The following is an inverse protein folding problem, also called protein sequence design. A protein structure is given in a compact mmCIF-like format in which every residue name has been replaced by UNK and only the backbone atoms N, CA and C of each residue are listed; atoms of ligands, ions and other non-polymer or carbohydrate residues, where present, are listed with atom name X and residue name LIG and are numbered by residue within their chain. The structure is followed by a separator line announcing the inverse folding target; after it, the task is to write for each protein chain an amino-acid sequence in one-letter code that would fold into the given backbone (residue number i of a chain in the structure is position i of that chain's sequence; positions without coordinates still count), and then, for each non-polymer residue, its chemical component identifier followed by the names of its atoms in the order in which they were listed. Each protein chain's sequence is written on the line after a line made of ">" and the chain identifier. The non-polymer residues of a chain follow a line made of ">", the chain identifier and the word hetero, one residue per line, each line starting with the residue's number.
data_IF_608244416100
#
_entry.id   IF_608244416100
#
_cell.length_a   1.000
_cell.length_b   1.000
_cell.length_c   1.000
_cell.angle_alpha   90.00
_cell.angle_beta   90.00
_cell.angle_gamma   90.00
#
_symmetry.space_group_name_H-M   'P 1'
#
loop_
_entity.id
_entity.type
_entity.pdbx_description
1 polymer ?
#
# COMPACT_ATOMS: atom_id res chain seq x y z
N UNK A 1 41.15 -3.85 -0.35
CA UNK A 1 40.67 -5.16 0.24
C UNK A 1 41.58 -6.12 0.92
N UNK A 2 40.71 -6.82 1.93
CA UNK A 2 39.57 -7.50 2.28
C UNK A 2 38.43 -7.03 2.35
N UNK A 3 37.10 -7.51 2.21
CA UNK A 3 36.54 -8.59 1.73
C UNK A 3 36.05 -8.65 3.28
N UNK A 4 35.05 -8.36 3.72
CA UNK A 4 34.18 -9.44 4.57
C UNK A 4 33.45 -8.71 5.54
N UNK A 5 32.39 -7.56 4.99
CA UNK A 5 31.26 -7.64 5.88
C UNK A 5 29.98 -6.77 5.24
N UNK A 6 29.40 -7.24 3.87
CA UNK A 6 28.45 -6.73 3.23
C UNK A 6 28.26 -8.20 3.77
N UNK A 7 27.64 -8.37 4.27
CA UNK A 7 26.21 -9.87 4.75
C UNK A 7 25.21 -9.26 4.31
N UNK A 8 24.92 -9.93 2.91
CA UNK A 8 23.97 -10.07 1.64
C UNK A 8 22.11 -9.41 2.67
N UNK A 9 22.00 -8.23 2.02
CA UNK A 9 20.81 -7.86 2.52
C UNK A 9 19.95 -8.43 1.59
N UNK A 10 20.36 -8.85 0.35
CA UNK A 10 19.20 -9.63 -0.07
C UNK A 10 19.34 -11.02 0.39
N UNK A 11 20.30 -11.82 0.58
CA UNK A 11 20.12 -12.98 1.49
C UNK A 11 19.26 -13.33 3.11
N UNK A 12 19.37 -12.01 3.79
CA UNK A 12 18.90 -11.71 4.49
C UNK A 12 17.02 -11.55 3.95
N UNK A 13 17.07 -10.84 2.83
CA UNK A 13 15.38 -10.46 2.37
C UNK A 13 15.11 -12.05 1.99
N UNK A 14 15.84 -12.47 1.20
CA UNK A 14 15.73 -13.96 0.42
C UNK A 14 15.15 -14.90 1.53
N UNK A 15 15.95 -14.82 2.73
CA UNK A 15 15.50 -16.09 3.74
C UNK A 15 14.02 -15.78 4.53
N UNK A 16 14.10 -14.41 4.41
CA UNK A 16 12.76 -13.57 5.27
C UNK A 16 11.61 -14.06 4.36
N UNK A 17 11.52 -13.89 3.22
CA UNK A 17 10.56 -14.26 1.81
C UNK A 17 10.42 -15.69 1.97
N UNK A 18 11.30 -16.83 2.21
CA UNK A 18 11.57 -18.18 2.34
C UNK A 18 10.61 -18.36 3.14
N UNK A 19 10.40 -17.91 4.64
CA UNK A 19 9.90 -17.89 5.83
C UNK A 19 8.70 -17.54 5.72
N UNK A 20 8.65 -16.43 5.38
CA UNK A 20 6.58 -15.98 4.91
C UNK A 20 6.13 -16.67 3.98
N UNK A 21 6.68 -16.91 3.00
CA UNK A 21 6.05 -17.93 2.02
C UNK A 21 5.61 -18.77 2.46
N UNK A 22 6.03 -20.25 3.13
CA UNK A 22 6.13 -21.06 4.47
C UNK A 22 5.08 -20.28 5.27
N UNK A 23 5.03 -19.79 5.59
CA UNK A 23 3.55 -19.19 6.63
C UNK A 23 2.38 -18.51 5.83
N UNK A 24 2.63 -18.23 4.95
CA UNK A 24 1.24 -17.66 4.29
C UNK A 24 0.97 -19.52 3.52
N UNK A 25 1.29 -20.15 2.77
CA UNK A 25 0.87 -21.58 2.52
C UNK A 25 0.16 -22.28 3.68
N UNK A 26 1.03 -21.85 4.58
CA UNK A 26 0.03 -22.97 5.95
C UNK A 26 -1.21 -22.04 6.39
N UNK A 27 -1.29 -20.50 6.11
CA UNK A 27 -2.65 -20.07 6.47
C UNK A 27 -3.62 -20.77 4.94
N UNK A 28 -3.54 -20.66 3.98
CA UNK A 28 -4.38 -21.09 2.91
C UNK A 28 -4.87 -22.45 2.80
N UNK A 29 -4.15 -23.34 3.53
CA UNK A 29 -4.57 -24.58 4.22
C UNK A 29 -5.60 -24.54 5.10
N UNK A 30 -5.58 -23.90 6.13
CA UNK A 30 -6.16 -23.74 7.23
C UNK A 30 -7.89 -22.85 7.02
N UNK A 31 -8.01 -22.26 5.53
CA UNK A 31 -8.79 -21.23 4.95
C UNK A 31 -9.93 -22.45 3.92
N UNK A 32 -9.66 -23.29 3.88
CA UNK A 32 -10.21 -24.72 3.70
C UNK A 32 -11.41 -24.73 4.77
N UNK A 33 -12.01 -23.61 4.45
CA UNK A 33 -13.53 -24.19 5.81
C UNK A 33 -14.82 -23.92 4.95
N UNK A 34 -15.77 -24.92 5.05
CA UNK A 34 -16.78 -25.42 4.32
C UNK A 34 -17.70 -24.27 4.24
N UNK A 35 -18.32 -24.14 3.26
CA UNK A 35 -19.74 -23.00 2.99
C UNK A 35 -20.69 -23.27 3.89
N UNK A 36 -21.05 -21.88 4.96
CA UNK A 36 -21.52 -21.62 6.06
C UNK A 36 -23.06 -20.99 5.29
N UNK A 37 -23.85 -21.69 5.23
CA UNK A 37 -25.59 -21.28 4.54
C UNK A 37 -25.89 -20.32 5.23
N UNK A 38 -26.19 -18.72 4.53
CA UNK A 38 -26.91 -18.19 4.78
C UNK A 38 -28.48 -18.27 5.07
N UNK A 39 -28.58 -18.31 6.43
CA UNK A 39 -30.29 -17.70 7.28
C UNK A 39 -29.79 -17.53 7.95
N UNK A 40 -30.47 -16.83 8.85
CA UNK A 40 -31.87 -15.83 9.97
C UNK A 40 -32.13 -14.91 9.97
N UNK A 41 -33.57 -14.42 9.45
CA UNK A 41 -34.28 -13.52 9.69
C UNK A 41 -34.95 -13.97 11.37
N UNK A 42 -34.64 -13.40 12.39
CA UNK A 42 -35.45 -13.14 13.23
C UNK A 42 -34.69 -12.03 14.10
N UNK A 43 -36.16 -11.38 15.50
CA UNK A 43 -36.33 -10.26 15.48
C UNK A 43 -35.54 -9.47 17.03
N UNK A 44 -35.55 -8.26 16.74
CA UNK A 44 -34.91 -7.63 17.97
C UNK A 44 -35.96 -7.91 19.17
N UNK A 45 -34.52 -8.54 20.17
CA UNK A 45 -35.58 -8.37 21.60
C UNK A 45 -35.03 -6.88 22.39
N UNK A 46 -35.83 -6.09 22.55
CA UNK A 46 -35.98 -5.19 23.49
C UNK A 46 -35.59 -5.94 24.69
N UNK A 47 -34.17 -5.83 25.05
CA UNK A 47 -34.32 -6.12 26.79
C UNK A 47 -33.86 -4.29 27.64
N UNK A 48 -34.89 -4.24 28.90
CA UNK A 48 -34.74 -2.80 29.39
C UNK A 48 -33.97 -3.25 30.74
N UNK A 49 -32.57 -3.83 30.41
CA UNK A 49 -31.56 -4.11 31.54
C UNK A 49 -31.15 -2.31 31.93
N UNK A 50 -31.92 -2.21 32.98
CA UNK A 50 -31.04 -1.10 33.44
C UNK A 50 -29.43 -1.47 34.70
N UNK A 51 -28.16 -1.45 33.85
CA UNK A 51 -27.38 -2.09 34.43
C UNK A 51 -27.03 -0.31 34.21
N UNK A 52 -26.78 0.49 36.42
CA UNK A 52 -26.03 1.44 36.53
C UNK A 52 -24.45 0.70 36.77
N UNK A 53 -23.99 0.76 35.95
CA UNK A 53 -22.61 1.08 35.90
C UNK A 53 -21.18 1.44 35.13
N UNK A 54 -20.28 2.26 35.60
CA UNK A 54 -19.63 3.25 35.34
C UNK A 54 -19.46 3.07 33.85
N UNK A 55 -19.70 3.31 32.53
CA UNK A 55 -19.90 3.36 31.65
C UNK A 55 -18.41 3.81 31.63
N UNK A 56 -17.11 3.69 30.86
CA UNK A 56 -15.76 4.64 30.29
C UNK A 56 -16.60 5.20 29.47
N UNK A 57 -16.35 6.63 29.53
CA UNK A 57 -17.06 7.99 28.37
C UNK A 57 -16.00 7.66 27.25
N UNK A 58 -15.56 6.64 26.48
CA UNK A 58 -14.75 6.75 25.27
C UNK A 58 -15.88 7.65 24.32
N UNK A 59 -15.27 9.11 24.05
CA UNK A 59 -15.53 9.35 23.08
C UNK A 59 -16.46 8.21 22.16
N UNK A 60 -17.76 8.67 21.45
CA UNK A 60 -18.33 7.88 20.47
C UNK A 60 -17.46 8.23 18.82
N UNK A 61 -16.84 7.54 18.45
CA UNK A 61 -16.52 7.80 17.02
C UNK A 61 -17.08 8.40 16.24
N UNK A 62 -16.95 9.72 15.41
CA UNK A 62 -17.84 10.17 15.12
C UNK A 62 -18.99 9.39 13.37
N UNK A 63 -19.87 9.63 13.00
CA UNK A 63 -20.54 8.92 12.07
C UNK A 63 -20.17 8.88 10.77
N UNK A 64 -19.77 7.38 10.31
CA UNK A 64 -19.56 6.99 8.77
C UNK A 64 -20.06 7.67 7.83
N UNK A 65 -19.45 8.53 6.91
CA UNK A 65 -19.65 8.91 5.53
C UNK A 65 -19.56 7.67 4.66
N UNK A 66 -20.49 7.56 3.86
CA UNK A 66 -20.34 6.64 2.63
C UNK A 66 -20.80 4.70 3.34
N UNK A 67 -20.84 4.14 2.55
CA UNK A 67 -20.64 2.59 2.83
C UNK A 67 -19.20 1.99 2.93
N UNK A 68 -18.92 0.90 3.40
CA UNK A 68 -18.05 0.24 3.59
C UNK A 68 -17.59 -0.64 2.11
N UNK A 69 -16.47 -1.03 2.36
CA UNK A 69 -15.72 -2.21 1.01
C UNK A 69 -15.01 -2.80 1.94
N UNK A 70 -15.24 -4.49 1.51
CA UNK A 70 -14.21 -5.40 1.96
C UNK A 70 -12.81 -5.31 1.64
N UNK A 71 -12.14 -5.36 2.56
CA UNK A 71 -10.63 -5.55 2.21
C UNK A 71 -10.02 -7.56 1.63
N UNK A 72 -9.04 -7.65 1.51
CA UNK A 72 -8.66 -8.67 0.93
C UNK A 72 -8.33 -9.58 2.18
N UNK A 73 -8.05 -9.00 3.47
CA UNK A 73 -7.97 -9.43 4.62
C UNK A 73 -9.27 -9.97 5.16
N UNK A 74 -10.46 -9.52 4.37
CA UNK A 74 -12.32 -10.23 4.85
C UNK A 74 -12.45 -8.57 5.97
N UNK A 75 -11.89 -7.46 5.65
CA UNK A 75 -12.01 -6.29 6.90
C UNK A 75 -13.24 -5.57 6.11
N UNK A 76 -13.15 -4.50 7.05
CA UNK A 76 -14.71 -3.87 6.55
C UNK A 76 -13.65 -2.51 6.37
N UNK A 77 -13.81 -1.57 4.87
CA UNK A 77 -13.18 -0.16 5.36
C UNK A 77 -14.18 0.33 4.48
N UNK A 78 -13.81 2.10 5.61
CA UNK A 78 -14.85 3.28 4.39
C UNK A 78 -13.71 4.41 3.47
N UNK A 79 -13.72 4.18 2.39
CA UNK A 79 -12.77 5.15 2.04
C UNK A 79 -13.49 6.67 2.25
N UNK A 80 -14.67 6.75 2.02
CA UNK A 80 -15.09 8.31 2.81
C UNK A 80 -14.98 8.54 3.81
N UNK A 81 -14.60 7.67 4.65
CA UNK A 81 -14.65 8.24 6.33
C UNK A 81 -13.31 6.71 6.73
N UNK A 82 -11.80 7.20 6.35
CA UNK A 82 -10.84 6.20 6.55
C UNK A 82 -10.96 6.76 8.06
N UNK A 83 -9.89 5.64 9.00
CA UNK A 83 -9.26 5.35 10.68
C UNK A 83 -8.35 5.10 10.30
N UNK A 84 -7.11 5.30 11.25
CA UNK A 84 -5.78 4.79 10.77
C UNK A 84 -6.41 3.33 11.40
N UNK A 85 -6.56 3.12 12.80
CA UNK A 85 -6.74 1.38 13.14
C UNK A 85 -7.07 0.41 12.42
N UNK A 86 -7.99 1.30 11.22
CA UNK A 86 -8.53 0.24 10.24
C UNK A 86 -7.42 -0.17 9.07
N UNK A 87 -6.60 0.70 8.93
CA UNK A 87 -5.49 0.29 7.86
C UNK A 87 -4.82 -0.32 8.12
N UNK A 88 -4.27 -1.74 7.47
CA UNK A 88 -3.83 -2.81 7.63
C UNK A 88 -2.46 -2.89 6.30
N UNK A 89 -1.47 -3.33 6.69
CA UNK A 89 -0.39 -3.50 5.22
C UNK A 89 -0.47 -3.60 4.43
N UNK A 90 -1.04 -5.50 5.02
CA UNK A 90 -1.76 -6.48 4.44
C UNK A 90 -2.61 -6.54 2.68
N UNK A 91 -3.60 -5.71 2.86
CA UNK A 91 -4.33 -5.25 2.69
C UNK A 91 -4.05 -4.23 1.18
N UNK A 92 -3.17 -3.16 1.76
CA UNK A 92 -2.72 -2.45 1.24
C UNK A 92 -1.40 -3.21 0.28
N UNK A 93 -0.42 -4.02 0.50
CA UNK A 93 0.11 -4.40 -0.60
C UNK A 93 -0.43 -5.74 -1.49
N UNK A 94 -1.69 -6.40 -0.80
CA UNK A 94 -2.05 -7.46 -1.73
C UNK A 94 -2.87 -6.47 -3.14
N UNK A 95 -3.41 -5.26 -2.62
CA UNK A 95 -4.47 -4.44 -3.50
C UNK A 95 -3.44 -3.53 -4.47
N UNK A 96 -2.51 -3.25 -4.40
CA UNK A 96 -1.37 -2.56 -4.85
C UNK A 96 -0.28 -3.56 -5.62
N UNK A 97 -0.32 -5.00 -5.43
CA UNK A 97 0.41 -6.00 -6.19
C UNK A 97 -0.88 -6.32 -7.42
N UNK A 98 -2.22 -6.32 -7.53
CA UNK A 98 -3.02 -6.30 -8.24
C UNK A 98 -3.23 -5.16 -9.37
N UNK A 99 -3.18 -4.58 -9.33
CA UNK A 99 -3.15 -2.75 -9.77
C UNK A 99 -1.88 -3.09 -10.92
N UNK A 100 -2.42 -2.65 -11.77
CA UNK A 100 -1.29 -2.62 -12.83
C UNK A 100 -1.31 -0.77 -13.22
N UNK A 101 0.33 -0.26 -13.34
CA UNK A 101 0.30 1.51 -13.55
C UNK A 101 -0.70 1.48 -15.21
N UNK A 102 -0.25 2.56 -15.75
CA UNK A 102 -0.85 3.32 -16.82
C UNK A 102 -2.62 2.69 -16.91
N UNK A 103 -3.38 2.25 -16.49
CA UNK A 103 -4.23 1.85 -16.27
C UNK A 103 -4.31 0.28 -17.14
N UNK A 104 -2.92 -0.26 -16.95
CA UNK A 104 -3.03 -1.91 -18.18
C UNK A 104 -2.52 -1.55 -19.29
N UNK A 105 -2.30 -0.14 -19.89
CA UNK A 105 -1.28 0.09 -21.54
C UNK A 105 0.32 -0.14 -21.66
N UNK A 106 0.46 -0.79 -20.41
CA UNK A 106 2.17 -1.15 -20.46
C UNK A 106 2.36 -2.13 -21.47
N UNK A 107 3.51 -2.57 -21.82
CA UNK A 107 4.20 -4.05 -22.83
C UNK A 107 3.94 -5.24 -21.93
N UNK A 108 4.59 -4.71 -20.62
CA UNK A 108 4.37 -6.47 -19.36
C UNK A 108 3.75 -5.43 -17.97
N UNK A 109 2.88 -6.39 -17.48
CA UNK A 109 2.44 -5.99 -16.12
C UNK A 109 3.83 -5.31 -15.32
N UNK A 110 3.17 -4.36 -14.99
CA UNK A 110 3.79 -3.41 -13.92
C UNK A 110 3.12 -3.01 -13.17
N UNK A 111 2.82 -3.70 -11.50
CA UNK A 111 2.02 -3.33 -10.47
C UNK A 111 1.86 -1.70 -9.89
N UNK A 112 1.22 -1.33 -8.79
CA UNK A 112 1.84 -0.29 -8.11
C UNK A 112 2.69 0.00 -7.21
N UNK A 113 2.21 -1.48 -6.46
CA UNK A 113 3.58 -2.21 -5.34
C UNK A 113 4.94 -2.24 -5.69
N UNK A 114 4.94 -2.59 -7.18
CA UNK A 114 6.11 -2.69 -7.94
C UNK A 114 6.71 -1.36 -8.30
N UNK A 115 6.43 -0.54 -8.38
CA UNK A 115 6.49 1.39 -8.73
C UNK A 115 6.64 1.75 -7.65
N UNK A 116 6.17 1.16 -6.10
CA UNK A 116 6.39 1.86 -4.91
C UNK A 116 7.50 1.53 -4.30
N UNK A 117 8.15 0.17 -4.20
CA UNK A 117 9.20 -0.63 -3.74
C UNK A 117 10.47 -0.02 -4.69
N UNK A 118 10.27 -0.28 -6.22
CA UNK A 118 11.25 1.09 -6.77
C UNK A 118 11.92 2.34 -6.19
N UNK A 119 10.77 3.37 -6.01
CA UNK A 119 10.80 4.16 -5.26
C UNK A 119 11.12 4.11 -3.71
N UNK A 120 10.98 3.66 -2.93
CA UNK A 120 10.60 3.28 -1.52
C UNK A 120 13.04 3.05 -1.60
N UNK A 121 13.40 1.68 -2.50
CA UNK A 121 14.54 1.94 -2.43
C UNK A 121 15.81 2.73 -2.71
N UNK A 122 15.02 2.99 -3.92
CA UNK A 122 15.82 4.91 -4.34
C UNK A 122 16.41 5.19 -3.29
N UNK A 123 15.08 6.05 -2.34
CA UNK A 123 15.26 6.54 -1.22
C UNK A 123 16.01 6.39 -0.50
N UNK A 124 16.00 5.17 -0.16
CA UNK A 124 16.58 4.36 1.34
C UNK A 124 17.98 4.46 1.24
N UNK A 125 18.60 4.60 -0.27
CA UNK A 125 19.99 4.49 -0.28
C UNK A 125 20.42 5.74 -0.28
N UNK A 126 19.64 7.20 0.31
CA UNK A 126 20.02 8.72 -0.16
C UNK A 126 19.39 9.57 1.20
N UNK A 127 18.55 8.79 1.80
CA UNK A 127 17.55 9.76 3.10
C UNK A 127 17.19 8.70 4.44
N UNK A 128 16.85 9.42 4.99
CA UNK A 128 16.40 8.83 6.54
C UNK A 128 15.27 7.13 5.81
N UNK A 129 15.26 6.11 7.06
CA UNK A 129 13.80 5.26 6.95
C UNK A 129 12.62 5.96 6.72
N UNK A 130 12.04 7.19 7.66
CA UNK A 130 10.72 7.33 7.45
C UNK A 130 10.88 8.20 5.70
N UNK A 131 11.51 9.02 5.45
CA UNK A 131 11.64 9.25 3.34
C UNK A 131 11.29 8.44 2.45
N UNK A 132 11.82 7.03 2.88
CA UNK A 132 11.72 6.05 2.01
C UNK A 132 10.44 5.10 2.58
N UNK A 133 10.10 5.34 3.27
CA UNK A 133 8.68 4.70 4.19
C UNK A 133 7.53 5.59 3.74
N UNK A 134 7.51 6.72 3.89
CA UNK A 134 6.84 7.83 3.07
C UNK A 134 6.47 7.35 1.23
N UNK A 135 7.87 7.40 0.93
CA UNK A 135 8.05 6.32 -1.18
C UNK A 135 7.16 5.50 -0.67
N UNK A 136 7.19 4.52 0.17
CA UNK A 136 6.92 3.02 -0.14
C UNK A 136 5.09 3.48 0.14
N UNK A 137 5.06 4.48 0.95
CA UNK A 137 3.55 4.32 0.59
C UNK A 137 2.39 5.54 0.18
N UNK A 138 3.34 6.00 -0.61
CA UNK A 138 2.81 7.52 -1.30
C UNK A 138 1.27 7.02 -2.10
N UNK A 139 1.47 6.13 -2.89
CA UNK A 139 0.56 5.10 -3.44
C UNK A 139 -0.50 4.26 -2.80
N UNK A 140 -0.36 3.84 -1.18
CA UNK A 140 -1.37 3.70 -0.54
C UNK A 140 -2.57 3.98 -0.93
N UNK A 141 -2.85 5.21 -0.75
CA UNK A 141 -4.81 5.21 -0.80
C UNK A 141 -5.29 4.85 -2.18
N UNK A 142 -4.30 4.42 -2.96
CA UNK A 142 -4.66 3.68 -4.71
C UNK A 142 -5.61 2.24 -4.19
N UNK A 143 -4.45 1.94 -2.64
CA UNK A 143 -5.31 0.29 -2.42
C UNK A 143 -6.92 0.30 -2.65
N UNK A 144 -7.58 1.95 -1.61
CA UNK A 144 -9.37 2.06 -1.58
C UNK A 144 -9.43 2.61 -2.52
N UNK A 145 -8.57 3.85 -3.38
CA UNK A 145 -9.28 4.68 -4.24
C UNK A 145 -9.01 4.60 -5.59
N UNK A 146 -8.23 3.12 -5.94
CA UNK A 146 -7.61 2.72 -7.18
C UNK A 146 -6.96 3.64 -7.82
N UNK A 147 -5.97 3.44 -8.34
CA UNK A 147 -4.94 4.07 -9.50
C UNK A 147 -5.60 4.66 -11.17
N UNK A 148 -6.08 5.95 -10.58
CA UNK A 148 -6.76 6.92 -11.83
C UNK A 148 -5.83 7.88 -12.59
N UNK A 149 -5.47 7.19 -13.76
CA UNK A 149 -4.54 8.14 -15.12
C UNK A 149 -4.56 9.57 -14.80
N UNK A 150 -3.80 9.81 -14.27
CA UNK A 150 -3.25 11.38 -14.15
C UNK A 150 -4.37 12.40 -15.02
N UNK A 151 -4.46 11.98 -16.10
CA UNK A 151 -5.05 13.03 -17.19
C UNK A 151 -6.97 12.70 -16.66
N UNK A 152 -7.39 12.18 -15.97
CA UNK A 152 -8.62 11.79 -15.48
C UNK A 152 -8.76 12.59 -14.05
N UNK A 153 -8.02 12.74 -13.42
CA UNK A 153 -7.98 13.33 -11.78
C UNK A 153 -8.58 14.39 -11.76
N UNK A 154 -8.30 15.78 -12.77
CA UNK A 154 -8.99 17.43 -12.39
C UNK A 154 -10.60 17.18 -12.97
N UNK A 155 -10.84 16.03 -13.33
CA UNK A 155 -12.34 16.02 -14.28
C UNK A 155 -13.12 15.58 -13.07
N UNK A 156 -12.43 14.58 -12.15
CA UNK A 156 -13.37 14.16 -11.19
C UNK A 156 -13.60 14.65 -9.90
N UNK A 157 -14.83 15.17 -9.92
CA UNK A 157 -15.15 15.60 -8.58
C UNK A 157 -14.72 15.39 -7.32
N UNK A 158 -14.36 15.58 -6.10
CA UNK A 158 -13.74 15.66 -4.68
C UNK A 158 -12.63 14.43 -4.63
N UNK A 159 -12.17 13.64 -6.22
CA UNK A 159 -11.33 12.54 -6.01
C UNK A 159 -10.11 12.84 -4.85
N UNK A 160 -9.60 14.48 -5.69
CA UNK A 160 -8.24 14.45 -4.58
C UNK A 160 -8.12 14.77 -3.35
N UNK A 161 -9.66 15.15 -2.25
CA UNK A 161 -9.96 15.51 -1.05
C UNK A 161 -10.42 13.94 -0.59
N UNK A 162 -10.93 13.08 -1.57
CA UNK A 162 -11.02 11.72 -1.11
C UNK A 162 -9.46 10.88 -1.17
N UNK A 163 -8.29 11.02 -1.82
CA UNK A 163 -7.23 10.25 -1.57
C UNK A 163 -6.30 11.25 -0.33
N UNK A 164 -6.40 11.96 0.01
CA UNK A 164 -5.64 12.76 0.99
C UNK A 164 -6.50 12.69 2.37
N UNK A 165 -7.81 12.19 2.59
CA UNK A 165 -8.48 11.66 3.58
C UNK A 165 -7.94 10.60 3.75
N UNK A 166 -7.46 9.58 2.95
CA UNK A 166 -7.18 8.10 3.08
C UNK A 166 -5.22 7.83 3.63
N UNK A 167 -5.37 9.17 2.74
CA UNK A 167 -3.13 9.47 2.77
C UNK A 167 -2.91 9.98 4.30
N UNK A 168 -3.69 11.04 5.09
CA UNK A 168 -3.59 11.67 6.22
C UNK A 168 -4.38 10.22 7.35
N UNK A 169 -4.91 9.23 7.08
CA UNK A 169 -5.51 8.12 7.68
C UNK A 169 -4.24 7.08 7.67
N UNK A 170 -3.71 6.83 6.63
CA UNK A 170 -2.59 5.97 6.26
C UNK A 170 -0.63 6.48 7.11
N UNK A 171 -0.93 8.03 7.09
CA UNK A 171 -0.27 8.42 7.78
C UNK A 171 -0.24 8.37 8.96
N UNK A 172 -1.40 8.31 9.74
CA UNK A 172 -1.13 8.98 10.71
C UNK A 172 -1.15 7.29 11.48
N UNK A 173 -1.76 5.91 10.94
CA UNK A 173 -1.55 4.37 10.99
C UNK A 173 0.08 4.32 11.21
N UNK A 174 0.75 4.86 10.17
CA UNK A 174 2.55 4.72 10.18
C UNK A 174 3.38 5.47 11.19
N UNK A 175 2.92 6.69 11.49
CA UNK A 175 3.39 7.83 12.31
C UNK A 175 4.48 8.19 11.06
N UNK A 176 3.94 8.59 10.12
CA UNK A 176 4.28 9.47 8.64
C UNK A 176 3.58 11.04 8.85
N UNK A 177 4.51 12.01 8.14
CA UNK A 177 3.76 13.36 8.02
C UNK A 177 2.77 13.41 7.34
N UNK A 178 2.12 14.08 7.51
CA UNK A 178 0.92 14.56 6.86
C UNK A 178 0.68 15.01 5.05
N UNK A 179 1.70 15.84 5.16
CA UNK A 179 2.58 16.41 4.06
C UNK A 179 3.41 15.28 3.18
N UNK A 180 3.47 15.11 1.81
CA UNK A 180 4.89 13.82 1.71
C UNK A 180 6.16 14.70 1.25
N UNK A 181 6.94 14.12 1.85
CA UNK A 181 8.25 14.55 1.54
C UNK A 181 8.92 15.03 0.09
N UNK A 182 9.22 16.07 0.13
CA UNK A 182 9.57 16.51 -1.38
C UNK A 182 10.56 15.65 -2.27
N UNK A 183 11.30 14.78 -1.57
CA UNK A 183 12.17 14.36 -1.94
C UNK A 183 11.25 12.43 -2.76
N UNK A 184 10.31 12.22 -2.41
CA UNK A 184 9.03 11.66 -2.76
C UNK A 184 8.43 12.06 -3.98
N UNK A 185 7.82 12.93 -4.11
CA UNK A 185 7.42 13.72 -5.27
C UNK A 185 8.24 13.66 -6.31
N UNK A 186 9.63 14.37 -6.06
CA UNK A 186 10.56 14.24 -6.90
C UNK A 186 11.04 12.26 -7.30
N UNK A 187 11.00 11.80 -6.73
CA UNK A 187 11.03 10.45 -6.94
C UNK A 187 9.84 10.08 -7.92
N UNK A 188 8.91 9.73 -7.53
CA UNK A 188 7.56 9.84 -8.49
C UNK A 188 7.98 10.15 -9.27
N UNK A 189 7.87 11.89 -9.86
CA UNK A 189 7.69 12.04 -10.99
C UNK A 189 9.25 11.71 -11.84
N UNK A 190 10.28 11.33 -11.53
CA UNK A 190 11.67 10.66 -12.01
C UNK A 190 11.62 9.81 -12.29
N UNK A 191 10.87 8.37 -11.46
CA UNK A 191 10.63 7.44 -12.31
C UNK A 191 9.78 6.73 -13.97
N UNK A 192 9.26 7.92 -13.56
CA UNK A 192 8.06 7.72 -15.38
C UNK A 192 9.58 7.33 -16.31
N UNK A 193 10.28 8.31 -16.10
CA UNK A 193 11.71 8.16 -17.28
C UNK A 193 12.11 6.55 -17.27
N UNK A 194 12.34 6.06 -16.43
CA UNK A 194 12.84 4.81 -16.31
C UNK A 194 11.48 3.49 -16.70
N UNK A 195 10.28 4.13 -16.43
CA UNK A 195 8.94 3.12 -16.77
C UNK A 195 8.44 3.26 -18.12
N UNK A 196 8.80 4.17 -18.93
CA UNK A 196 9.07 4.55 -20.19
C UNK A 196 9.72 3.26 -21.23
N UNK A 197 10.56 2.47 -20.69
CA UNK A 197 10.72 1.38 -21.45
C UNK A 197 10.00 0.33 -21.61
N UNK A 198 9.03 0.21 -20.77
CA UNK A 198 7.55 -0.74 -20.76
C UNK A 198 6.23 0.10 -21.63
N UNK A 199 6.85 1.24 -22.41
CA UNK A 199 5.32 2.18 -23.13
C UNK A 199 5.94 1.87 -24.52
N UNK A 200 4.88 2.09 -25.33
CA UNK A 200 5.38 2.80 -26.88
C UNK A 200 5.71 3.85 -26.76
N UNK A 201 6.57 4.48 -27.60
CA UNK A 201 7.20 5.54 -27.95
C UNK A 201 6.12 6.40 -28.53
N UNK A 202 6.37 7.68 -27.55
CA UNK A 202 5.84 8.71 -28.05
C UNK A 202 6.53 10.06 -27.82
N UNK A 203 5.94 11.41 -28.86
CA UNK A 203 7.01 12.79 -28.22
C UNK A 203 7.07 12.94 -27.21
N UNK A 204 6.19 12.59 -26.34
CA UNK A 204 5.79 13.58 -24.74
C UNK A 204 6.92 12.66 -23.72
N UNK A 205 7.71 11.54 -24.39
CA UNK A 205 8.76 11.11 -23.47
C UNK A 205 9.87 11.62 -23.26
N UNK A 206 10.30 12.50 -24.54
CA UNK A 206 11.43 13.24 -24.49
C UNK A 206 11.36 14.40 -23.00
N UNK A 207 10.17 14.76 -22.57
CA UNK A 207 10.54 15.61 -21.36
C UNK A 207 11.07 14.72 -19.96
N UNK A 208 11.17 13.54 -19.99
CA UNK A 208 11.81 12.59 -19.14
C UNK A 208 13.61 11.92 -19.37
N UNK A 209 13.37 12.69 -20.23
CA UNK A 209 14.93 12.42 -21.01
C UNK A 209 16.32 12.72 -20.16
N UNK A 210 16.85 11.99 -19.08
CA UNK A 210 18.16 12.44 -18.30
C UNK A 210 17.41 12.34 -17.28
N UNK A 211 16.63 12.08 -16.49
CA UNK A 211 16.00 12.14 -15.17
C UNK A 211 16.04 10.87 -14.81
N UNK A 212 16.10 9.68 -15.04
CA UNK A 212 16.37 8.30 -14.34
C UNK A 212 16.50 8.29 -13.08
N UNK A 213 16.24 7.59 -12.41
CA UNK A 213 16.58 7.34 -11.03
C UNK A 213 17.70 5.85 -11.18
N UNK A 214 17.46 5.43 -12.65
CA UNK A 214 18.36 4.26 -12.73
C UNK A 214 17.74 2.97 -12.20
N UNK A 215 16.53 2.64 -12.30
CA UNK A 215 16.17 2.18 -11.40
C UNK A 215 15.35 0.65 -12.83
N UNK A 216 15.64 -0.16 -12.08
CA UNK A 216 15.47 -1.86 -13.25
C UNK A 216 14.04 -2.47 -13.00
N UNK A 217 13.27 -1.92 -13.81
CA UNK A 217 11.29 -2.99 -13.87
C UNK A 217 12.04 -4.37 -14.18
N UNK A 218 11.26 -4.95 -12.84
CA UNK A 218 11.91 -6.59 -12.59
C UNK A 218 10.50 -7.19 -13.22
N UNK A 219 9.04 -6.59 -13.66
CA UNK A 219 7.95 -7.42 -14.20
C UNK A 219 7.56 -8.12 -13.03
N UNK A 220 7.54 -8.20 -11.59
CA UNK A 220 7.08 -9.17 -10.99
C UNK A 220 5.36 -9.23 -11.16
N UNK A 221 5.50 -10.93 -10.97
CA UNK A 221 3.48 -11.24 -10.58
C UNK A 221 3.17 -10.80 -9.11
N UNK A 222 1.82 -9.99 -9.19
CA UNK A 222 1.22 -9.70 -8.40
C UNK A 222 1.52 -10.35 -7.01
N UNK A 223 2.01 -11.48 -6.89
CA UNK A 223 2.08 -12.46 -5.42
C UNK A 223 4.03 -12.27 -5.18
N UNK A 224 4.19 -12.08 -6.05
CA UNK A 224 6.07 -11.58 -6.18
C UNK A 224 6.04 -10.02 -5.28
N UNK A 225 5.29 -9.09 -6.40
CA UNK A 225 5.15 -7.97 -5.88
C UNK A 225 4.36 -7.45 -4.61
N UNK A 226 3.45 -8.46 -4.21
CA UNK A 226 2.46 -7.96 -2.66
C UNK A 226 4.06 -8.48 -1.04
N UNK A 227 5.10 -9.59 -2.12
CA UNK A 227 6.03 -10.05 -1.01
C UNK A 227 7.14 -8.91 -0.81
N UNK A 228 7.64 -8.45 -2.14
CA UNK A 228 8.79 -7.24 -2.20
C UNK A 228 8.20 -5.75 -1.10
N UNK A 229 6.51 -5.82 -1.53
CA UNK A 229 6.25 -4.58 -0.60
C UNK A 229 6.22 -5.08 0.65
N UNK A 230 5.73 -6.12 1.14
CA UNK A 230 6.05 -5.91 2.72
C UNK A 230 6.89 -6.51 3.02
N UNK A 231 8.17 -6.83 2.68
CA UNK A 231 9.48 -7.15 2.67
C UNK A 231 10.60 -5.72 3.09
N UNK A 232 9.78 -4.72 2.04
CA UNK A 232 10.03 -3.71 1.93
C UNK A 232 10.07 -2.66 2.96
N UNK A 233 8.83 -3.08 3.57
CA UNK A 233 7.69 -2.14 4.31
C UNK A 233 8.42 -2.63 6.04
N UNK A 234 8.52 -3.61 6.45
CA UNK A 234 9.15 -4.69 7.71
C UNK A 234 10.61 -3.75 7.86
N UNK A 235 11.50 -3.57 6.72
CA UNK A 235 12.97 -3.63 6.72
C UNK A 235 12.76 -2.03 7.08
N UNK A 236 12.45 -0.98 6.32
CA UNK A 236 11.98 0.39 6.80
C UNK A 236 11.43 0.34 8.07
N UNK A 237 10.53 -0.04 8.60
CA UNK A 237 10.12 -0.32 10.23
C UNK A 237 10.97 -0.59 11.12
N UNK A 238 11.47 -1.71 10.86
CA UNK A 238 12.59 -2.01 11.18
C UNK A 238 13.47 -1.20 11.66
N UNK A 239 14.11 -0.34 10.38
CA UNK A 239 15.48 0.88 10.03
C UNK A 239 14.72 1.71 11.63
N UNK A 240 13.57 2.13 11.12
CA UNK A 240 13.25 3.06 12.55
C UNK A 240 13.21 3.23 13.69
N UNK A 241 13.07 2.02 14.19
CA UNK A 241 13.59 1.48 15.55
C UNK A 241 14.83 1.04 16.20
N UNK A 242 15.69 1.62 14.96
CA UNK A 242 17.32 1.23 15.47
C UNK A 242 17.94 2.80 15.72
#
# INVERSE_FOLDING_TARGET
>A
MPYAAVIDAREIADKKIATFKAAMALREERTRCTPVAANDNRPQSQDNGQYIGLTRNTPAEPPRAGDFMQTFTGRKYWPMSPRPHEVYIEDIAHSLGLQCRYAGHCIKFYSVAEHSVLIARHLAAKHAPEVALAGLLHDAPEAYCVDIPRPLKPYLTNYRAIEQDNWLAIAARFGLPKELPREVHDADNSIIADELVNLREMPWHARYAGKELGVKLRYWSPEEAELEFLATFDALMAGRAA
#
